data_IF_786747169663
#
_entry.id   IF_786747169663
#
_cell.length_a   1.000
_cell.length_b   1.000
_cell.length_c   1.000
_cell.angle_alpha   90.00
_cell.angle_beta   90.00
_cell.angle_gamma   90.00
#
_symmetry.space_group_name_H-M   'P 1'
#
loop_
_entity.id
_entity.type
_entity.pdbx_description
1 polymer ?
#
# COMPACT_ATOMS: atom_id res chain seq x y z
N UNK A 1 9.43 -54.63 58.58
CA UNK A 1 9.58 -54.13 58.05
C UNK A 1 8.28 -54.69 56.93
N UNK A 2 7.87 -54.17 56.54
CA UNK A 2 6.89 -54.29 55.64
C UNK A 2 7.75 -54.25 54.13
N UNK A 3 7.45 -55.36 53.02
CA UNK A 3 7.82 -55.34 51.88
C UNK A 3 6.39 -54.53 51.31
N UNK A 4 7.32 -52.95 50.81
CA UNK A 4 6.31 -52.95 49.79
C UNK A 4 6.17 -53.29 48.71
N UNK A 5 5.49 -54.26 48.32
CA UNK A 5 4.91 -54.83 47.46
C UNK A 5 5.05 -54.02 46.05
N UNK A 6 5.70 -54.38 45.63
CA UNK A 6 6.24 -53.53 44.33
C UNK A 6 4.65 -53.59 43.17
N UNK A 7 4.15 -52.28 43.10
CA UNK A 7 2.90 -52.56 42.05
C UNK A 7 3.03 -52.02 40.78
N UNK A 8 2.21 -52.15 39.74
CA UNK A 8 2.24 -51.48 38.24
C UNK A 8 2.05 -49.99 38.74
N UNK A 9 1.59 -49.53 39.14
CA UNK A 9 1.38 -48.12 39.62
C UNK A 9 2.82 -47.14 40.00
N UNK A 10 3.24 -47.85 40.66
CA UNK A 10 4.85 -47.55 41.46
C UNK A 10 5.82 -48.01 40.05
N UNK A 11 5.95 -48.94 39.38
CA UNK A 11 6.69 -49.11 38.36
C UNK A 11 6.79 -48.09 37.18
N UNK A 12 5.14 -47.59 37.02
CA UNK A 12 4.66 -46.77 35.57
C UNK A 12 5.19 -45.24 35.92
N UNK A 13 4.86 -45.04 37.65
CA UNK A 13 5.41 -43.63 37.85
C UNK A 13 6.95 -43.72 37.75
N UNK A 14 7.49 -44.70 38.38
CA UNK A 14 8.86 -44.78 37.84
C UNK A 14 9.47 -44.35 36.27
N UNK A 15 8.56 -44.63 35.44
CA UNK A 15 9.19 -45.40 34.10
C UNK A 15 8.63 -43.70 33.55
N UNK A 16 7.32 -42.88 34.13
CA UNK A 16 7.41 -41.71 33.83
C UNK A 16 8.44 -40.39 34.16
N UNK A 17 8.85 -40.36 35.67
CA UNK A 17 9.95 -39.78 35.95
C UNK A 17 11.65 -40.65 35.19
N UNK A 18 11.51 -41.62 34.63
CA UNK A 18 12.86 -41.40 33.90
C UNK A 18 12.70 -41.21 32.49
N UNK A 19 11.51 -40.95 31.93
CA UNK A 19 11.45 -40.62 30.61
C UNK A 19 11.38 -38.91 30.43
N UNK A 20 10.60 -38.66 31.51
CA UNK A 20 10.81 -36.93 31.78
C UNK A 20 12.06 -36.07 31.99
N UNK A 21 12.85 -36.95 33.21
CA UNK A 21 14.38 -36.62 33.08
C UNK A 21 15.22 -36.90 31.94
N UNK A 22 15.28 -38.33 31.55
CA UNK A 22 15.46 -38.17 29.84
C UNK A 22 15.57 -36.92 28.86
N UNK A 23 14.12 -36.73 28.90
CA UNK A 23 13.93 -35.68 27.94
C UNK A 23 14.43 -34.15 28.54
N UNK A 24 14.62 -33.98 29.77
CA UNK A 24 15.30 -32.68 29.73
C UNK A 24 16.53 -32.80 29.84
N UNK A 25 17.69 -33.46 29.99
CA UNK A 25 18.75 -34.15 29.93
C UNK A 25 19.22 -34.11 28.34
N UNK A 26 17.67 -34.32 27.59
CA UNK A 26 18.21 -34.22 26.08
C UNK A 26 17.81 -32.97 25.54
N UNK A 27 17.84 -32.07 26.12
CA UNK A 27 16.85 -30.73 25.52
C UNK A 27 17.68 -29.95 26.21
N UNK A 28 18.68 -29.92 26.92
CA UNK A 28 19.85 -29.38 27.79
C UNK A 28 21.10 -29.61 26.80
N UNK A 29 21.35 -31.30 26.33
CA UNK A 29 22.47 -31.28 25.72
C UNK A 29 22.12 -30.72 23.57
N UNK A 30 20.90 -30.51 23.67
CA UNK A 30 21.13 -30.39 22.11
C UNK A 30 21.08 -28.91 22.16
N UNK A 31 20.36 -27.88 23.26
CA UNK A 31 20.88 -26.80 23.19
C UNK A 31 22.39 -26.63 23.19
N UNK A 32 23.24 -26.84 23.97
CA UNK A 32 24.52 -26.89 24.79
C UNK A 32 25.41 -27.66 23.00
N UNK A 33 24.71 -28.80 22.39
CA UNK A 33 25.46 -28.74 21.56
C UNK A 33 25.27 -27.86 20.29
N UNK A 34 23.92 -27.70 20.37
CA UNK A 34 24.29 -26.42 18.81
C UNK A 34 24.69 -24.92 19.28
N UNK A 35 24.75 -24.71 20.61
CA UNK A 35 25.34 -23.62 20.67
C UNK A 35 27.05 -23.65 20.28
N UNK A 36 27.97 -24.57 20.61
CA UNK A 36 29.02 -25.34 20.06
C UNK A 36 28.79 -25.86 18.58
N UNK A 37 28.13 -25.77 17.88
CA UNK A 37 27.87 -26.11 16.52
C UNK A 37 27.76 -24.24 15.81
N UNK A 38 27.05 -23.82 16.06
CA UNK A 38 27.18 -21.88 16.03
C UNK A 38 29.02 -21.66 15.86
N UNK A 39 29.51 -21.97 17.58
CA UNK A 39 31.20 -21.67 17.74
C UNK A 39 32.14 -22.33 16.68
N UNK A 40 31.40 -23.43 16.05
CA UNK A 40 32.46 -24.31 15.74
C UNK A 40 32.34 -23.60 14.16
N UNK A 41 31.00 -23.37 13.17
CA UNK A 41 30.99 -23.25 12.40
C UNK A 41 31.86 -21.73 11.81
N UNK A 42 32.22 -20.84 12.84
CA UNK A 42 33.01 -19.52 12.65
C UNK A 42 34.28 -20.10 12.93
N UNK A 43 34.79 -20.92 13.33
CA UNK A 43 36.23 -21.40 13.52
C UNK A 43 36.75 -22.57 12.02
N UNK A 44 35.94 -23.24 11.77
CA UNK A 44 35.81 -24.19 10.82
C UNK A 44 36.12 -23.24 9.52
N UNK A 45 37.89 -23.78 8.74
CA UNK A 45 37.31 -22.92 7.08
C UNK A 45 36.31 -23.07 6.21
N UNK A 46 36.49 -22.32 5.85
CA UNK A 46 34.88 -22.42 4.04
C UNK A 46 35.41 -23.40 3.75
N UNK A 47 33.85 -24.72 3.29
CA UNK A 47 33.98 -25.70 2.34
C UNK A 47 34.38 -26.75 3.42
N UNK A 48 34.80 -26.95 4.66
CA UNK A 48 35.25 -27.63 5.14
C UNK A 48 34.21 -28.16 6.47
N UNK A 49 33.25 -27.26 6.24
CA UNK A 49 32.02 -27.46 7.13
C UNK A 49 31.33 -28.78 7.10
N UNK A 50 31.00 -29.87 5.84
CA UNK A 50 30.37 -30.51 6.16
C UNK A 50 30.60 -31.92 6.12
N UNK A 51 32.57 -31.72 6.14
CA UNK A 51 33.51 -33.01 6.09
C UNK A 51 33.47 -32.64 7.25
N UNK A 52 33.91 -31.48 8.63
CA UNK A 52 33.91 -31.70 10.00
C UNK A 52 32.69 -32.33 10.54
N UNK A 53 31.39 -31.81 10.16
CA UNK A 53 30.30 -32.65 10.85
C UNK A 53 30.18 -33.64 10.57
N UNK A 54 30.26 -34.54 9.29
CA UNK A 54 30.08 -35.67 9.12
C UNK A 54 31.36 -36.86 9.82
N UNK A 55 32.62 -36.61 9.47
CA UNK A 55 33.98 -37.29 9.43
C UNK A 55 34.31 -37.13 10.85
N UNK A 56 34.03 -36.03 11.71
CA UNK A 56 34.55 -35.60 13.17
C UNK A 56 33.99 -35.62 13.98
N UNK A 57 32.70 -35.36 13.97
CA UNK A 57 31.14 -35.11 15.05
C UNK A 57 30.22 -36.21 14.60
N UNK A 58 30.29 -36.86 13.71
CA UNK A 58 29.43 -37.84 13.38
C UNK A 58 28.21 -37.56 13.11
N UNK A 59 27.21 -36.35 12.66
CA UNK A 59 26.14 -35.78 12.72
C UNK A 59 26.45 -35.24 10.83
N UNK A 60 24.87 -35.73 10.72
CA UNK A 60 24.47 -35.12 9.05
C UNK A 60 24.02 -33.71 9.02
N UNK A 61 24.52 -33.02 8.15
CA UNK A 61 24.22 -31.37 8.00
C UNK A 61 22.76 -31.13 8.49
N UNK A 62 22.23 -31.99 8.33
CA UNK A 62 20.62 -31.31 8.47
C UNK A 62 20.26 -31.50 9.98
N UNK A 63 20.83 -32.29 10.81
CA UNK A 63 20.90 -32.87 12.38
C UNK A 63 21.77 -31.67 13.14
N UNK A 64 23.12 -31.53 12.58
CA UNK A 64 23.35 -30.01 12.89
C UNK A 64 22.92 -28.79 12.60
N UNK A 65 22.45 -28.42 11.97
CA UNK A 65 21.65 -27.52 11.52
C UNK A 65 20.23 -27.36 12.62
N UNK A 66 19.60 -28.13 12.33
CA UNK A 66 18.59 -28.52 13.69
C UNK A 66 18.71 -28.19 14.78
N UNK A 67 19.89 -28.68 15.27
CA UNK A 67 20.09 -28.60 16.93
C UNK A 67 21.08 -26.78 17.33
N UNK A 68 21.51 -26.04 15.88
CA UNK A 68 22.13 -24.42 15.83
C UNK A 68 20.54 -24.11 15.64
N UNK A 69 19.56 -24.52 14.95
CA UNK A 69 18.67 -23.45 15.22
C UNK A 69 17.80 -23.93 16.41
N UNK A 70 17.36 -24.64 16.94
CA UNK A 70 17.15 -24.98 18.31
C UNK A 70 17.91 -23.91 19.72
N UNK A 71 19.12 -24.34 19.33
CA UNK A 71 19.77 -23.43 20.34
C UNK A 71 20.05 -21.94 19.70
N UNK A 72 19.63 -21.13 18.85
CA UNK A 72 19.54 -20.06 18.83
C UNK A 72 18.01 -19.56 18.96
N UNK A 73 17.03 -20.21 18.97
CA UNK A 73 15.97 -20.08 19.87
C UNK A 73 15.31 -19.99 20.81
N UNK A 74 16.08 -21.03 21.86
CA UNK A 74 15.81 -21.80 22.71
C UNK A 74 17.01 -21.01 23.76
N UNK A 75 18.28 -20.87 23.06
CA UNK A 75 18.90 -21.06 24.47
C UNK A 75 19.06 -19.72 24.81
N UNK A 76 19.16 -19.40 26.36
CA UNK A 76 19.86 -18.17 26.93
C UNK A 76 19.19 -17.76 28.21
N UNK A 77 19.43 -17.61 29.61
CA UNK A 77 18.25 -16.84 30.45
C UNK A 77 17.43 -15.90 30.38
N UNK A 78 17.61 -15.19 29.09
CA UNK A 78 16.34 -14.53 28.91
C UNK A 78 14.85 -14.51 29.40
N UNK A 79 14.75 -13.85 30.92
CA UNK A 79 13.50 -13.90 30.98
C UNK A 79 12.71 -12.94 30.27
N UNK A 80 10.88 -13.82 30.03
CA UNK A 80 10.37 -12.76 29.11
C UNK A 80 9.48 -12.08 30.15
N UNK A 81 8.82 -11.04 29.81
CA UNK A 81 8.05 -9.99 30.32
C UNK A 81 7.00 -11.06 31.34
N UNK A 82 6.79 -12.15 31.23
CA UNK A 82 5.86 -13.40 31.64
C UNK A 82 6.63 -13.36 32.99
N UNK A 83 8.14 -13.35 33.35
CA UNK A 83 8.85 -13.41 34.23
C UNK A 83 9.47 -15.05 34.11
N UNK A 84 9.14 -15.36 32.87
CA UNK A 84 9.43 -17.11 32.65
C UNK A 84 10.84 -16.91 31.54
N UNK A 85 11.86 -18.12 31.92
CA UNK A 85 13.13 -18.85 31.17
C UNK A 85 12.69 -19.60 30.21
N UNK A 86 13.60 -19.55 29.03
CA UNK A 86 13.23 -20.56 28.06
C UNK A 86 13.41 -21.62 28.41
N UNK A 87 14.03 -22.30 30.04
CA UNK A 87 14.21 -23.43 30.14
C UNK A 87 12.99 -23.75 30.68
N UNK A 88 12.33 -22.76 31.18
CA UNK A 88 10.96 -23.40 32.64
C UNK A 88 10.05 -23.46 31.25
N UNK A 89 9.62 -23.01 30.12
CA UNK A 89 9.19 -22.80 29.45
C UNK A 89 8.77 -24.52 28.49
N UNK A 90 10.52 -24.43 27.67
CA UNK A 90 10.46 -24.81 26.81
C UNK A 90 11.12 -26.72 27.01
N UNK A 91 11.69 -26.51 28.74
CA UNK A 91 12.75 -27.23 29.06
C UNK A 91 12.44 -28.94 29.31
N UNK A 92 11.34 -29.29 28.74
CA UNK A 92 10.31 -30.46 28.90
C UNK A 92 9.90 -30.73 27.48
N UNK A 93 10.12 -30.40 26.54
CA UNK A 93 9.92 -30.74 25.24
C UNK A 93 11.14 -31.50 25.34
N UNK A 94 10.48 -32.24 23.58
CA UNK A 94 11.33 -33.48 23.30
C UNK A 94 11.90 -32.54 21.81
N UNK A 95 13.19 -33.32 21.02
CA UNK A 95 13.46 -32.71 19.83
C UNK A 95 12.42 -32.27 19.16
N UNK A 96 11.21 -33.34 19.11
CA UNK A 96 10.76 -33.34 17.50
C UNK A 96 9.26 -31.92 17.97
N UNK A 97 9.01 -31.82 19.14
CA UNK A 97 7.95 -30.97 19.70
C UNK A 97 8.63 -29.66 19.59
N UNK A 98 9.67 -29.25 19.62
CA UNK A 98 10.17 -28.01 19.49
C UNK A 98 10.46 -27.60 17.71
N UNK A 99 10.66 -28.70 17.05
CA UNK A 99 10.77 -27.94 15.50
C UNK A 99 9.87 -27.15 15.21
N UNK A 100 8.59 -27.57 15.43
CA UNK A 100 7.66 -26.74 14.71
C UNK A 100 7.27 -25.59 15.08
N UNK A 101 7.62 -25.01 16.79
CA UNK A 101 7.73 -23.83 17.51
C UNK A 101 8.72 -22.73 16.55
N UNK A 102 10.18 -23.72 16.36
CA UNK A 102 10.98 -22.61 15.75
C UNK A 102 10.43 -22.18 14.02
N UNK A 103 9.46 -22.03 13.43
CA UNK A 103 8.44 -21.43 12.64
C UNK A 103 7.90 -20.28 13.33
N UNK A 104 7.96 -19.76 14.43
CA UNK A 104 7.18 -18.52 15.24
C UNK A 104 8.34 -17.87 15.84
N UNK A 105 8.32 -16.31 15.53
CA UNK A 105 9.03 -15.69 16.59
C UNK A 105 8.59 -16.05 18.20
N UNK A 106 9.78 -15.32 18.94
CA UNK A 106 9.81 -15.44 20.24
C UNK A 106 8.97 -15.27 21.10
N UNK A 107 7.91 -14.29 20.74
CA UNK A 107 7.15 -13.79 21.65
C UNK A 107 5.67 -14.90 21.46
N UNK A 108 5.58 -15.12 20.01
CA UNK A 108 4.81 -16.26 19.57
C UNK A 108 4.61 -17.30 20.33
N UNK A 109 6.05 -17.84 20.40
CA UNK A 109 6.69 -18.97 21.48
C UNK A 109 5.84 -18.92 22.41
N UNK A 110 6.46 -17.87 22.75
CA UNK A 110 5.77 -17.63 24.56
C UNK A 110 4.48 -17.93 24.74
N UNK A 111 3.67 -16.72 24.27
CA UNK A 111 2.61 -16.60 24.18
C UNK A 111 1.73 -18.14 24.03
N UNK A 112 1.83 -19.34 23.10
CA UNK A 112 1.20 -20.42 22.90
C UNK A 112 1.69 -21.48 23.49
N UNK A 113 2.67 -21.75 25.18
CA UNK A 113 3.58 -21.63 25.80
C UNK A 113 2.66 -21.31 27.07
N UNK A 114 2.22 -20.33 27.19
CA UNK A 114 1.31 -19.90 28.30
C UNK A 114 -0.01 -20.22 28.17
N UNK A 115 -0.94 -20.26 27.12
CA UNK A 115 -1.94 -20.63 27.05
C UNK A 115 -2.21 -22.19 26.69
N UNK A 116 -1.07 -23.01 26.24
CA UNK A 116 -1.17 -24.55 26.20
C UNK A 116 -0.50 -25.22 26.74
N UNK A 117 -0.24 -26.52 27.79
CA UNK A 117 0.57 -27.68 28.51
C UNK A 117 0.82 -28.03 27.09
N UNK A 118 1.96 -27.09 26.54
CA UNK A 118 2.91 -28.14 25.25
C UNK A 118 3.66 -29.44 25.79
N UNK A 119 4.09 -29.28 26.84
CA UNK A 119 4.81 -30.96 27.71
C UNK A 119 4.01 -31.83 27.04
N UNK A 120 2.33 -31.63 27.13
CA UNK A 120 1.24 -33.19 26.98
C UNK A 120 1.04 -33.09 25.99
N UNK A 121 1.02 -32.46 24.72
CA UNK A 121 0.81 -32.71 23.37
C UNK A 121 2.01 -33.11 22.63
N UNK A 122 1.54 -33.93 21.62
CA UNK A 122 2.63 -35.05 20.60
C UNK A 122 3.21 -33.19 19.62
N UNK A 123 4.15 -33.63 19.33
CA UNK A 123 4.91 -33.37 17.75
C UNK A 123 4.01 -32.67 16.80
N UNK A 124 2.97 -33.83 16.58
CA UNK A 124 1.82 -33.40 15.78
C UNK A 124 0.87 -32.52 15.75
N UNK A 125 0.47 -32.43 16.82
CA UNK A 125 -0.75 -31.97 17.74
C UNK A 125 0.03 -30.39 17.74
N UNK A 126 1.34 -30.41 18.01
CA UNK A 126 2.07 -28.94 18.59
C UNK A 126 1.99 -28.17 17.08
N UNK A 127 2.07 -28.96 16.25
CA UNK A 127 2.55 -28.40 14.81
C UNK A 127 1.09 -28.24 14.25
N UNK A 128 0.20 -29.01 14.60
CA UNK A 128 -1.36 -28.45 13.44
C UNK A 128 -1.25 -27.29 14.44
N UNK A 129 -1.16 -26.89 16.37
CA UNK A 129 -1.73 -25.87 16.83
C UNK A 129 -0.47 -24.76 16.28
N UNK A 130 0.62 -24.44 15.87
CA UNK A 130 1.07 -23.74 14.92
C UNK A 130 0.74 -23.40 13.65
N UNK A 131 0.17 -24.26 13.03
CA UNK A 131 0.04 -24.08 11.85
C UNK A 131 -1.66 -23.33 12.04
N UNK A 132 -2.37 -23.99 12.85
CA UNK A 132 -3.45 -23.16 13.18
C UNK A 132 -3.35 -21.82 13.77
N UNK A 133 -2.54 -21.03 14.35
CA UNK A 133 -2.31 -20.25 15.61
C UNK A 133 -1.60 -18.96 13.46
N UNK A 134 -1.04 -19.77 13.07
CA UNK A 134 -0.21 -18.94 11.64
C UNK A 134 -1.59 -18.56 11.03
N UNK A 135 -2.16 -19.31 10.33
CA UNK A 135 -3.47 -19.34 9.54
C UNK A 135 -4.87 -17.76 10.64
N UNK A 136 -5.17 -18.22 11.56
CA UNK A 136 -5.69 -17.35 12.38
C UNK A 136 -5.20 -15.93 12.36
N UNK A 137 -3.61 -15.72 12.68
CA UNK A 137 -3.42 -14.29 12.60
C UNK A 137 -3.00 -13.93 11.06
N UNK A 138 -2.62 -14.45 10.20
CA UNK A 138 -3.04 -14.13 8.74
C UNK A 138 -4.10 -13.55 8.63
N UNK A 139 -5.36 -14.21 8.76
CA UNK A 139 -7.01 -14.20 8.58
C UNK A 139 -7.25 -12.65 9.49
N UNK A 140 -6.57 -12.53 10.79
CA UNK A 140 -7.01 -11.29 11.29
C UNK A 140 -6.33 -10.14 10.46
N UNK A 141 -4.83 -10.38 10.40
CA UNK A 141 -4.28 -9.10 9.33
C UNK A 141 -4.78 -8.78 8.20
N UNK A 142 -5.63 -10.01 7.32
CA UNK A 142 -5.80 -9.74 6.14
C UNK A 142 -7.69 -8.88 6.64
N UNK A 143 -8.04 -8.83 7.74
CA UNK A 143 -9.11 -8.33 7.71
C UNK A 143 -8.66 -7.29 8.38
N UNK A 144 -8.11 -6.93 9.16
CA UNK A 144 -7.65 -5.48 9.37
C UNK A 144 -7.14 -4.77 8.38
N UNK A 145 -6.78 -5.14 7.45
CA UNK A 145 -6.22 -4.03 5.95
C UNK A 145 -6.89 -3.91 5.54
N UNK A 146 -8.19 -4.67 5.27
CA UNK A 146 -9.63 -5.09 4.50
C UNK A 146 -10.95 -3.81 5.15
N UNK A 147 -10.03 -4.14 6.55
CA UNK A 147 -10.96 -2.88 6.82
C UNK A 147 -10.61 -1.31 6.87
N UNK A 148 -9.30 -1.38 7.26
CA UNK A 148 -8.64 0.17 7.39
C UNK A 148 -8.46 0.57 5.66
N UNK A 149 -8.84 -0.11 4.71
CA UNK A 149 -8.97 0.16 3.32
C UNK A 149 -10.53 0.20 3.30
N UNK A 150 -11.18 -0.09 3.76
CA UNK A 150 -13.12 -0.05 4.06
C UNK A 150 -13.37 1.61 4.37
N UNK A 151 -12.00 1.83 5.57
CA UNK A 151 -12.60 2.90 5.76
C UNK A 151 -12.04 4.43 5.11
N UNK A 152 -10.62 3.65 4.59
CA UNK A 152 -10.07 5.07 3.67
C UNK A 152 -11.58 5.56 2.08
N UNK A 153 -11.87 4.38 2.02
CA UNK A 153 -12.79 5.07 0.91
C UNK A 153 -13.90 5.26 1.27
N UNK A 154 -14.12 5.31 2.56
CA UNK A 154 -15.47 5.56 2.84
C UNK A 154 -15.19 7.33 3.12
N UNK A 155 -14.51 7.28 3.81
CA UNK A 155 -13.53 9.11 3.77
C UNK A 155 -13.36 9.47 2.47
N UNK A 156 -13.09 8.77 1.95
CA UNK A 156 -12.96 9.56 0.30
C UNK A 156 -14.61 9.81 -0.19
N UNK A 157 -15.08 8.98 0.31
CA UNK A 157 -16.52 8.77 -0.73
C UNK A 157 -17.20 10.13 0.40
N UNK A 158 -16.82 10.24 1.40
CA UNK A 158 -17.56 11.43 2.90
C UNK A 158 -17.37 12.44 1.88
N UNK A 159 -15.57 12.70 1.69
CA UNK A 159 -15.18 14.24 1.06
C UNK A 159 -15.81 14.05 -0.40
N UNK A 160 -16.01 13.46 -1.47
CA UNK A 160 -16.15 13.74 -2.40
C UNK A 160 -17.87 13.96 -2.59
N UNK A 161 -18.62 13.92 -1.28
CA UNK A 161 -19.96 13.91 -1.26
C UNK A 161 -19.99 15.51 -0.41
N UNK A 162 -19.60 15.89 0.02
CA UNK A 162 -19.35 16.87 0.99
C UNK A 162 -18.77 18.20 -0.23
N UNK A 163 -17.81 17.83 -1.34
CA UNK A 163 -17.66 18.60 -2.67
C UNK A 163 -18.73 18.89 -3.23
N UNK A 164 -19.36 17.81 -3.78
CA UNK A 164 -20.94 17.86 -4.62
C UNK A 164 -22.20 18.31 -3.78
N UNK A 165 -21.93 17.93 -2.66
CA UNK A 165 -23.55 19.74 -1.93
C UNK A 165 -22.75 20.65 -2.22
N UNK A 166 -21.28 20.75 -1.30
CA UNK A 166 -20.80 22.60 -1.65
C UNK A 166 -21.05 22.91 -3.02
N UNK A 167 -20.80 22.16 -4.64
CA UNK A 167 -20.95 22.53 -5.80
C UNK A 167 -22.24 22.44 -6.22
N UNK A 168 -23.36 21.64 -6.17
CA UNK A 168 -24.72 21.98 -5.79
C UNK A 168 -25.48 23.40 -5.15
N UNK A 169 -25.02 23.17 -3.55
CA UNK A 169 -25.25 24.76 -3.09
C UNK A 169 -24.98 25.92 -3.99
N UNK A 170 -23.83 25.98 -4.30
CA UNK A 170 -22.47 26.92 -5.22
C UNK A 170 -23.80 27.24 -6.09
N UNK A 171 -23.77 26.16 -7.19
CA UNK A 171 -24.53 26.33 -8.51
C UNK A 171 -26.27 27.07 -8.27
N UNK A 172 -27.01 26.08 -6.81
CA UNK A 172 -28.12 26.88 -6.94
C UNK A 172 -28.24 28.45 -6.63
N UNK A 173 -27.10 28.91 -5.87
CA UNK A 173 -27.02 30.31 -5.24
C UNK A 173 -26.64 31.21 -6.55
N UNK A 174 -25.75 30.63 -7.54
CA UNK A 174 -25.34 31.35 -8.87
C UNK A 174 -27.11 31.70 -9.47
N UNK A 175 -27.52 30.46 -9.94
CA UNK A 175 -29.09 30.61 -10.38
C UNK A 175 -29.90 31.61 -9.57
N UNK A 176 -29.94 31.63 -8.41
CA UNK A 176 -30.72 33.08 -7.74
C UNK A 176 -30.60 34.37 -8.42
N UNK A 177 -29.28 34.21 -8.20
CA UNK A 177 -28.21 35.48 -8.28
C UNK A 177 -28.36 35.55 -9.91
N UNK A 178 -28.58 35.20 -10.88
CA UNK A 178 -28.92 34.75 -12.09
C UNK A 178 -30.83 35.72 -12.21
N UNK A 179 -31.07 34.87 -11.35
CA UNK A 179 -32.65 35.08 -11.98
C UNK A 179 -32.96 36.69 -11.26
N UNK A 180 -32.28 37.19 -10.23
CA UNK A 180 -32.50 38.24 -9.21
C UNK A 180 -32.32 39.32 -10.69
N UNK A 181 -30.69 38.89 -10.95
CA UNK A 181 -30.81 40.10 -12.51
C UNK A 181 -31.45 39.92 -13.38
N UNK A 182 -32.21 39.28 -13.97
CA UNK A 182 -33.00 38.98 -15.16
C UNK A 182 -34.37 39.74 -14.96
N UNK A 183 -34.69 39.93 -13.30
CA UNK A 183 -36.03 40.32 -12.94
C UNK A 183 -35.64 42.18 -12.79
N UNK A 184 -34.36 42.31 -12.48
CA UNK A 184 -33.82 43.56 -12.51
C UNK A 184 -33.55 44.31 -13.84
N UNK A 185 -33.29 43.40 -14.58
CA UNK A 185 -33.34 43.82 -16.29
C UNK A 185 -34.36 44.22 -16.68
N UNK A 186 -35.75 43.22 -16.45
CA UNK A 186 -37.13 43.05 -17.59
C UNK A 186 -37.62 44.08 -16.43
N UNK A 187 -37.33 44.80 -15.17
CA UNK A 187 -37.76 45.61 -14.53
C UNK A 187 -37.19 47.04 -15.26
N UNK A 188 -35.63 47.31 -15.80
CA UNK A 188 -35.81 48.20 -16.42
C UNK A 188 -36.01 48.39 -18.30
N UNK A 189 -36.27 47.06 -18.77
CA UNK A 189 -36.89 46.75 -20.07
C UNK A 189 -38.63 47.92 -19.69
N UNK A 190 -38.99 47.10 -18.87
CA UNK A 190 -40.81 47.61 -18.78
C UNK A 190 -40.10 49.39 -18.52
N UNK A 191 -39.79 49.59 -17.56
CA UNK A 191 -39.39 51.64 -17.77
C UNK A 191 -38.79 52.06 -19.03
N UNK A 192 -38.31 51.50 -20.04
CA UNK A 192 -37.89 51.94 -20.75
C UNK A 192 -38.88 51.78 -22.19
N UNK A 193 -39.65 51.05 -21.70
CA UNK A 193 -40.42 50.68 -22.70
C UNK A 193 -41.71 52.07 -22.43
N UNK A 194 -42.28 52.38 -21.24
CA UNK A 194 -43.09 52.84 -20.93
C UNK A 194 -42.86 54.57 -21.31
N UNK A 195 -41.37 55.07 -21.35
CA UNK A 195 -40.38 56.11 -21.28
C UNK A 195 -40.64 56.02 -22.91
N UNK A 196 -40.24 55.47 -23.61
CA UNK A 196 -40.23 55.18 -25.33
C UNK A 196 -42.06 55.45 -25.67
N UNK A 197 -43.06 54.62 -24.95
CA UNK A 197 -44.48 55.25 -25.24
C UNK A 197 -44.33 56.30 -25.58
N UNK A 198 -44.05 57.30 -24.09
CA UNK A 198 -43.89 58.49 -23.89
C UNK A 198 -43.45 60.19 -24.24
N UNK A 199 -42.42 59.43 -25.46
CA UNK A 199 -41.64 59.98 -26.43
C UNK A 199 -42.40 60.48 -27.96
N UNK A 200 -42.35 61.34 -28.10
CA UNK A 200 -43.18 61.38 -29.62
C UNK A 200 -42.43 61.23 -30.43
N UNK A 201 -43.02 60.05 -31.64
CA UNK A 201 -41.48 59.88 -32.51
C UNK A 201 -41.70 60.43 -33.81
N UNK A 202 -40.22 61.64 -33.62
CA UNK A 202 -40.49 62.56 -34.57
C UNK A 202 -39.75 61.61 -35.95
N UNK A 203 -40.84 60.90 -36.62
CA UNK A 203 -40.55 60.79 -37.82
C UNK A 203 -40.04 61.85 -38.65
N UNK A 204 -39.06 61.98 -39.25
CA UNK A 204 -38.07 62.26 -40.39
C UNK A 204 -37.03 63.05 -40.50
N UNK A 205 -36.41 62.07 -40.52
CA UNK A 205 -35.03 62.26 -40.95
C UNK A 205 -34.47 61.74 -42.05
N UNK A 206 -35.15 61.86 -43.18
CA UNK A 206 -35.05 61.24 -44.36
C UNK A 206 -33.41 61.69 -44.48
N UNK A 207 -32.45 60.96 -44.62
CA UNK A 207 -30.86 61.45 -45.14
C UNK A 207 -31.16 62.04 -46.79
N UNK A 208 -30.67 63.24 -46.80
CA UNK A 208 -30.72 63.71 -48.12
C UNK A 208 -30.07 62.95 -48.80
N UNK A 209 -30.63 62.24 -50.14
CA UNK A 209 -30.14 60.83 -50.62
C UNK A 209 -28.58 61.13 -51.53
N UNK A 210 -28.42 62.44 -51.33
CA UNK A 210 -26.98 62.29 -52.19
C UNK A 210 -26.10 62.64 -50.77
N UNK A 211 -25.92 63.06 -49.67
CA UNK A 211 -25.11 62.49 -48.36
C UNK A 211 -25.29 61.05 -48.57
N UNK A 212 -26.27 60.24 -48.27
CA UNK A 212 -26.20 58.87 -48.26
C UNK A 212 -25.66 58.43 -49.55
N UNK A 213 -25.75 58.73 -50.65
CA UNK A 213 -24.95 58.03 -52.24
C UNK A 213 -23.27 58.49 -51.20
N UNK A 214 -23.12 59.77 -51.09
CA UNK A 214 -21.41 60.07 -51.06
C UNK A 214 -21.01 59.24 -49.71
N UNK A 215 -21.45 58.94 -48.81
CA UNK A 215 -21.05 58.19 -47.75
C UNK A 215 -20.86 56.45 -47.91
N UNK A 216 -22.11 56.26 -49.15
CA UNK A 216 -21.58 54.72 -49.65
C UNK A 216 -20.85 55.01 -50.78
N UNK A 217 -20.53 55.93 -51.34
CA UNK A 217 -19.51 55.42 -52.37
C UNK A 217 -17.81 55.88 -51.54
N UNK A 218 -17.75 56.29 -50.23
CA UNK A 218 -17.13 56.69 -49.70
C UNK A 218 -16.80 55.31 -49.20
N UNK A 219 -17.33 54.67 -48.44
CA UNK A 219 -17.81 53.52 -48.13
C UNK A 219 -16.75 52.29 -49.07
N UNK A 220 -17.54 52.36 -50.23
CA UNK A 220 -16.77 51.68 -51.56
C UNK A 220 -15.61 51.84 -51.52
N UNK A 221 -14.77 52.95 -51.77
CA UNK A 221 -13.79 53.07 -52.07
C UNK A 221 -12.79 52.67 -51.01
N UNK A 222 -12.80 53.13 -49.50
CA UNK A 222 -12.49 52.64 -48.37
C UNK A 222 -12.14 51.28 -48.25
N UNK A 223 -13.12 50.76 -48.76
CA UNK A 223 -13.57 48.72 -49.04
C UNK A 223 -12.35 48.59 -49.82
N UNK A 224 -12.59 49.45 -51.39
CA UNK A 224 -12.19 48.73 -52.47
C UNK A 224 -10.13 49.34 -51.94
N UNK A 225 -9.85 49.74 -51.51
CA UNK A 225 -8.62 50.51 -51.08
C UNK A 225 -7.96 49.23 -50.11
N UNK A 226 -9.13 48.85 -48.80
CA UNK A 226 -8.77 47.71 -48.33
C UNK A 226 -8.15 46.52 -48.91
N UNK A 227 -9.19 46.09 -50.08
CA UNK A 227 -9.15 45.11 -50.79
C UNK A 227 -7.99 45.28 -51.91
N UNK A 228 -7.45 45.89 -52.04
CA UNK A 228 -6.32 46.11 -52.73
C UNK A 228 -4.87 45.69 -52.50
N UNK A 229 -5.34 46.44 -50.63
CA UNK A 229 -4.03 46.37 -50.20
C UNK A 229 -4.07 44.50 -49.41
N UNK A 230 -5.09 44.10 -49.00
CA UNK A 230 -4.88 42.68 -49.00
C UNK A 230 -4.80 41.84 -49.86
N UNK A 231 -4.95 42.01 -51.51
CA UNK A 231 -4.41 41.58 -52.46
C UNK A 231 -2.99 41.84 -52.51
N UNK A 232 -2.44 43.14 -52.21
CA UNK A 232 -0.68 43.07 -52.51
C UNK A 232 -0.39 42.25 -51.48
N UNK A 233 -0.70 42.37 -50.32
CA UNK A 233 -0.28 41.34 -48.60
C UNK A 233 -0.29 40.12 -49.33
N UNK A 234 -1.36 39.77 -50.04
CA UNK A 234 -1.46 38.47 -50.38
C UNK A 234 -0.53 37.62 -51.55
N UNK A 235 -0.72 38.69 -52.41
CA UNK A 235 0.32 38.04 -53.88
C UNK A 235 2.01 38.68 -52.85
N UNK A 236 2.12 39.08 -52.22
CA UNK A 236 3.33 39.44 -51.16
C UNK A 236 3.89 37.90 -50.44
N UNK A 237 2.84 37.79 -49.67
CA UNK A 237 3.17 36.50 -49.01
C UNK A 237 2.94 34.94 -50.15
N UNK A 238 2.06 34.91 -51.24
CA UNK A 238 2.53 33.47 -52.34
C UNK A 238 3.76 34.13 -53.25
N UNK A 239 4.47 35.21 -53.10
CA UNK A 239 5.82 35.28 -53.43
C UNK A 239 6.97 34.86 -52.54
N UNK A 240 6.23 35.23 -51.12
CA UNK A 240 7.65 34.39 -50.61
C UNK A 240 7.69 32.88 -49.96
N UNK A 241 6.03 32.20 -50.23
CA UNK A 241 5.64 31.21 -50.55
C UNK A 241 6.62 30.18 -51.48
N UNK A 242 6.70 30.97 -52.79
CA UNK A 242 6.95 30.38 -53.85
C UNK A 242 8.56 30.17 -53.93
N UNK A 243 9.23 31.37 -53.25
CA UNK A 243 10.51 31.60 -53.02
C UNK A 243 11.24 30.42 -51.95
N UNK A 244 9.96 30.44 -51.06
CA UNK A 244 10.48 29.16 -49.75
C UNK A 244 10.67 27.50 -50.22
N UNK A 245 9.44 27.47 -51.38
CA UNK A 245 9.39 26.17 -52.08
C UNK A 245 10.61 25.56 -53.25
N UNK A 246 11.05 26.59 -53.29
CA UNK A 246 12.61 26.14 -54.77
C UNK A 246 13.54 25.52 -53.54
N UNK A 247 13.90 24.25 -54.14
CA UNK A 247 14.71 23.22 -53.45
C UNK A 247 16.19 23.18 -53.80
N UNK A 248 16.42 24.54 -54.29
CA UNK A 248 17.93 24.53 -54.47
C UNK A 248 18.16 25.57 -53.28
N UNK A 249 17.81 25.84 -52.07
CA UNK A 249 18.45 26.42 -51.10
C UNK A 249 19.01 25.71 -49.78
N UNK A 250 18.32 23.82 -49.68
CA UNK A 250 18.89 22.96 -48.89
C UNK A 250 20.05 22.43 -48.86
N UNK A 251 20.96 22.89 -50.06
CA UNK A 251 22.39 22.01 -50.15
C UNK A 251 23.72 22.48 -49.85
N UNK A 252 23.45 23.96 -48.66
CA UNK A 252 24.76 24.53 -48.22
C UNK A 252 24.67 24.66 -46.57
N UNK A 253 24.67 23.19 -45.89
CA UNK A 253 25.56 23.40 -44.45
C UNK A 253 25.45 21.81 -43.87
N UNK A 254 26.50 21.03 -44.71
CA UNK A 254 26.99 19.89 -44.06
C UNK A 254 28.34 19.53 -44.40
N UNK A 255 29.54 20.60 -43.62
CA UNK A 255 30.78 20.15 -43.86
C UNK A 255 31.18 20.35 -42.66
#
# INVERSE_FOLDING_TARGET
>A
MSDIVRNIDTVTAEIIVIRDNAKKVFYDAVIKIGCRLLEAKDLVPHGEWTHYLQSVLGYTPSTAQNYMRIASAFSGNQVGLDGKSQDELFGELGYAQLLPLLGLPDEERRELAAENDLPSMSSREINKLVSDYKEARAALKDADERSAEALEKMEKAEEAQKKAEEAETNERNARLAAEEKIGALEGQVQKLMEEAKTIPIQAEVVPDEKALEAARQAARDEMQKAVRQAEEKAKAAEGKLAKARNPLAMKVNLL
#
